data_IF_729801659378
#
_entry.id   IF_729801659378
#
_cell.length_a   1.000
_cell.length_b   1.000
_cell.length_c   1.000
_cell.angle_alpha   90.00
_cell.angle_beta   90.00
_cell.angle_gamma   90.00
#
_symmetry.space_group_name_H-M   'P 1'
#
loop_
_entity.id
_entity.type
_entity.pdbx_description
1 polymer ?
#
# COMPACT_ATOMS: atom_id res chain seq x y z
N UNK A 1 -23.36 -31.64 -47.63
CA UNK A 1 -24.01 -30.83 -46.31
C UNK A 1 -22.96 -31.32 -44.99
N UNK A 2 -22.80 -32.85 -44.99
CA UNK A 2 -21.87 -32.94 -44.17
C UNK A 2 -20.58 -32.51 -43.50
N UNK A 3 -19.62 -32.45 -44.80
CA UNK A 3 -18.38 -31.93 -45.14
C UNK A 3 -17.59 -30.62 -44.35
N UNK A 4 -18.46 -29.55 -44.58
CA UNK A 4 -18.67 -27.94 -44.44
C UNK A 4 -19.20 -28.17 -42.95
N UNK A 5 -19.98 -28.75 -42.21
CA UNK A 5 -20.38 -28.57 -40.76
C UNK A 5 -18.97 -29.36 -40.04
N UNK A 6 -19.05 -30.45 -40.22
CA UNK A 6 -16.93 -30.75 -39.79
C UNK A 6 -15.80 -29.88 -39.96
N UNK A 7 -15.79 -29.62 -41.16
CA UNK A 7 -14.74 -28.18 -41.64
C UNK A 7 -15.31 -27.07 -40.16
N UNK A 8 -16.13 -26.54 -40.04
CA UNK A 8 -16.76 -25.22 -39.21
C UNK A 8 -16.24 -26.31 -38.15
N UNK A 9 -16.76 -27.08 -37.43
CA UNK A 9 -16.42 -27.68 -36.03
C UNK A 9 -14.87 -28.10 -35.79
N UNK A 10 -13.96 -28.15 -36.69
CA UNK A 10 -12.91 -28.52 -36.38
C UNK A 10 -12.05 -26.54 -36.53
N UNK A 11 -12.77 -26.08 -37.12
CA UNK A 11 -11.91 -24.53 -36.97
C UNK A 11 -12.46 -24.00 -35.65
N UNK A 12 -14.00 -24.07 -35.21
CA UNK A 12 -14.10 -23.79 -33.80
C UNK A 12 -13.26 -23.95 -32.77
N UNK A 13 -12.95 -25.33 -32.74
CA UNK A 13 -12.10 -26.04 -32.08
C UNK A 13 -10.63 -26.01 -32.15
N UNK A 14 -10.19 -25.50 -33.13
CA UNK A 14 -8.88 -24.99 -33.62
C UNK A 14 -8.67 -23.60 -32.85
N UNK A 15 -9.92 -22.69 -33.00
CA UNK A 15 -9.52 -20.91 -32.79
C UNK A 15 -9.57 -21.55 -31.17
N UNK A 16 -10.55 -22.23 -30.54
CA UNK A 16 -10.79 -22.42 -28.91
C UNK A 16 -9.18 -22.70 -28.68
N UNK A 17 -8.78 -23.73 -28.81
CA UNK A 17 -7.44 -24.25 -28.65
C UNK A 17 -6.50 -22.78 -28.10
N UNK A 18 -6.30 -21.92 -29.83
CA UNK A 18 -5.10 -20.97 -29.80
C UNK A 18 -5.41 -20.14 -29.01
N UNK A 19 -7.06 -19.32 -28.71
CA UNK A 19 -7.53 -18.64 -27.68
C UNK A 19 -7.04 -18.84 -26.30
N UNK A 20 -6.76 -20.32 -25.97
CA UNK A 20 -6.48 -20.73 -24.73
C UNK A 20 -5.01 -20.93 -24.80
N UNK A 21 -4.32 -21.06 -25.41
CA UNK A 21 -2.79 -20.60 -25.56
C UNK A 21 -2.89 -19.16 -25.61
N UNK A 22 -3.04 -18.62 -26.37
CA UNK A 22 -2.90 -17.14 -26.68
C UNK A 22 -3.25 -16.22 -25.21
N UNK A 23 -4.27 -16.97 -24.22
CA UNK A 23 -4.69 -16.32 -23.10
C UNK A 23 -3.73 -16.77 -21.62
N UNK A 24 -3.43 -17.74 -22.04
CA UNK A 24 -2.25 -18.21 -21.04
C UNK A 24 -0.69 -17.66 -21.01
N UNK A 25 -0.40 -17.20 -22.39
CA UNK A 25 0.89 -16.50 -22.66
C UNK A 25 0.77 -15.32 -22.97
N UNK A 26 -0.28 -14.46 -22.96
CA UNK A 26 -0.48 -12.87 -23.01
C UNK A 26 -0.16 -12.30 -21.81
N UNK A 27 0.17 -13.29 -21.05
CA UNK A 27 0.73 -13.04 -19.30
C UNK A 27 2.23 -12.74 -19.55
N UNK A 28 3.03 -13.42 -19.93
CA UNK A 28 4.46 -13.58 -20.65
C UNK A 28 4.99 -12.31 -21.24
N UNK A 29 3.81 -11.67 -22.35
CA UNK A 29 4.09 -10.39 -23.24
C UNK A 29 3.37 -9.19 -22.39
N UNK A 30 2.98 -9.41 -20.99
CA UNK A 30 2.76 -8.20 -20.49
C UNK A 30 3.49 -7.19 -20.80
N UNK A 31 3.61 -5.82 -21.13
CA UNK A 31 4.19 -4.90 -20.85
C UNK A 31 5.20 -4.68 -19.47
N UNK A 32 4.33 -4.61 -18.43
CA UNK A 32 4.83 -4.69 -17.38
C UNK A 32 5.49 -5.42 -16.61
N UNK A 33 5.79 -6.52 -17.68
CA UNK A 33 6.68 -7.95 -16.97
C UNK A 33 7.95 -7.65 -17.80
N UNK A 34 8.17 -6.02 -18.46
CA UNK A 34 9.48 -6.04 -19.26
C UNK A 34 9.66 -4.51 -18.64
N UNK A 35 8.68 -3.98 -18.07
CA UNK A 35 9.14 -2.28 -17.74
C UNK A 35 10.21 -2.16 -16.50
N UNK A 36 10.96 -0.93 -16.82
CA UNK A 36 12.47 -1.18 -15.72
C UNK A 36 11.45 -1.35 -14.16
N UNK A 37 12.26 -1.62 -13.02
CA UNK A 37 11.51 -1.66 -11.23
C UNK A 37 11.57 0.02 -11.09
N UNK A 38 12.20 0.55 -11.64
CA UNK A 38 12.09 2.09 -11.89
C UNK A 38 10.72 3.04 -11.99
N UNK A 39 10.60 2.39 -13.16
CA UNK A 39 9.11 2.86 -13.47
C UNK A 39 7.64 2.31 -12.87
N UNK A 40 8.05 1.20 -12.85
CA UNK A 40 7.04 0.68 -12.00
C UNK A 40 6.67 1.12 -10.22
N UNK A 41 7.91 1.60 -9.62
CA UNK A 41 8.00 1.70 -8.27
C UNK A 41 7.52 3.41 -8.48
N UNK A 42 7.69 4.31 -9.59
CA UNK A 42 7.19 5.59 -9.67
C UNK A 42 5.20 5.16 -10.03
N UNK A 43 4.84 4.03 -11.04
CA UNK A 43 3.41 4.01 -10.95
C UNK A 43 2.96 3.72 -8.93
N UNK A 44 3.79 2.73 -8.71
CA UNK A 44 3.04 2.42 -7.64
C UNK A 44 3.18 4.25 -6.50
N UNK A 45 4.28 4.71 -6.72
CA UNK A 45 3.91 5.65 -6.01
C UNK A 45 2.62 6.78 -6.33
N UNK A 46 1.99 6.68 -7.16
CA UNK A 46 0.86 7.18 -7.91
C UNK A 46 -0.35 6.66 -6.70
N UNK A 47 -0.64 5.43 -6.66
CA UNK A 47 -1.52 4.72 -5.72
C UNK A 47 -1.39 5.23 -4.67
N UNK A 48 -0.38 6.26 -3.99
CA UNK A 48 -0.38 6.46 -2.88
C UNK A 48 -0.93 7.87 -3.17
N UNK A 49 -1.35 8.73 -4.03
CA UNK A 49 -1.55 10.38 -4.10
C UNK A 49 -1.97 10.76 -3.15
N UNK A 50 -3.53 10.21 -2.92
CA UNK A 50 -4.39 10.66 -2.09
C UNK A 50 -4.19 10.03 -0.41
N UNK A 51 -4.47 10.79 0.19
CA UNK A 51 -5.02 10.69 1.88
C UNK A 51 -5.39 9.36 1.73
N UNK A 52 -6.69 9.21 0.99
CA UNK A 52 -7.71 8.41 0.97
C UNK A 52 -7.64 6.85 0.88
N UNK A 53 -6.28 6.74 -0.15
CA UNK A 53 -6.05 5.99 -0.82
C UNK A 53 -4.54 5.11 0.16
N UNK A 54 -3.12 5.88 1.03
CA UNK A 54 -2.48 5.29 1.90
C UNK A 54 -3.53 5.23 3.39
N UNK A 55 -3.77 4.02 3.58
CA UNK A 55 -4.05 3.29 4.48
C UNK A 55 -3.86 2.22 5.09
N UNK A 56 -3.24 2.17 6.06
CA UNK A 56 -2.52 1.21 7.10
C UNK A 56 -3.61 0.07 7.83
N UNK A 57 -5.05 0.05 7.42
CA UNK A 57 -5.99 -0.36 8.23
C UNK A 57 -6.65 -1.92 7.23
N UNK A 58 -6.07 -2.30 6.28
CA UNK A 58 -5.98 -3.54 5.97
C UNK A 58 -4.63 -3.89 5.34
N UNK A 59 -4.68 -5.29 4.70
CA UNK A 59 -3.12 -5.79 3.51
C UNK A 59 -3.97 -5.05 2.21
N UNK A 60 -5.12 -5.09 1.64
CA UNK A 60 -5.73 -4.42 0.84
C UNK A 60 -5.89 -3.22 0.32
N UNK A 61 -5.19 -3.03 1.30
CA UNK A 61 -4.84 -1.41 1.23
C UNK A 61 -3.30 -0.65 0.68
N UNK A 62 -3.02 0.34 0.27
CA UNK A 62 -1.40 0.22 -1.07
C UNK A 62 -1.17 0.66 0.50
N UNK A 63 0.41 0.37 0.99
CA UNK A 63 1.32 -0.15 -0.59
C UNK A 63 1.09 -1.53 -0.01
N UNK A 64 0.42 -2.25 1.04
CA UNK A 64 0.17 -3.89 0.87
C UNK A 64 -0.22 -4.53 0.45
N UNK A 65 -1.33 -3.75 -1.06
CA UNK A 65 -1.37 -4.70 -1.68
C UNK A 65 -0.56 -5.13 -3.07
N UNK A 66 0.33 -4.40 -3.15
CA UNK A 66 1.10 -4.01 -4.50
C UNK A 66 2.35 -5.33 -3.72
N UNK A 67 2.48 -5.75 -2.55
CA UNK A 67 3.17 -6.88 -2.06
C UNK A 67 2.60 -8.55 -2.32
N UNK A 68 1.20 -8.24 -2.65
CA UNK A 68 0.37 -9.61 -2.98
C UNK A 68 0.56 -10.29 -4.28
N UNK A 69 0.50 -9.06 -5.73
CA UNK A 69 0.19 -9.18 -6.60
C UNK A 69 0.94 -10.07 -7.58
N UNK A 70 2.00 -10.01 -7.20
CA UNK A 70 3.49 -10.98 -8.05
C UNK A 70 4.81 -10.69 -6.95
N UNK A 71 5.80 -11.91 -7.64
CA UNK A 71 7.14 -11.90 -6.94
C UNK A 71 7.69 -10.94 -6.95
N UNK A 72 7.73 -9.87 -8.36
CA UNK A 72 8.47 -9.15 -8.70
C UNK A 72 8.08 -7.63 -8.26
N UNK A 73 6.30 -7.66 -8.22
CA UNK A 73 5.81 -6.19 -7.61
C UNK A 73 6.16 -6.42 -6.14
N UNK A 74 6.30 -7.39 -5.26
CA UNK A 74 6.70 -7.66 -4.00
C UNK A 74 7.93 -7.34 -3.61
N UNK A 75 8.73 -7.49 -4.75
CA UNK A 75 10.47 -7.59 -4.76
C UNK A 75 10.41 -5.45 -4.44
N UNK A 76 10.23 -5.11 -6.11
CA UNK A 76 10.01 -3.38 -6.11
C UNK A 76 9.63 -2.60 -4.72
N UNK A 77 8.11 -3.08 -4.53
CA UNK A 77 7.30 -2.56 -3.36
C UNK A 77 8.01 -2.54 -2.22
N UNK A 78 8.80 -3.82 -1.55
CA UNK A 78 9.60 -3.87 -0.32
C UNK A 78 11.15 -2.97 -0.55
N UNK A 79 11.70 -3.40 -2.29
CA UNK A 79 12.69 -2.47 -2.36
C UNK A 79 12.33 -0.79 -2.67
N UNK A 80 11.14 -0.12 -2.18
CA UNK A 80 10.84 1.50 -2.64
C UNK A 80 10.68 1.90 -0.90
N UNK A 81 11.47 2.98 -0.40
CA UNK A 81 10.82 3.02 0.57
C UNK A 81 10.45 4.12 0.95
N UNK A 82 10.20 4.54 -0.41
CA UNK A 82 9.15 6.34 -0.44
C UNK A 82 7.44 5.60 -0.57
N UNK A 83 7.42 4.22 -0.68
CA UNK A 83 5.92 3.91 -0.95
C UNK A 83 5.51 3.53 0.66
N UNK A 84 6.48 3.58 1.44
CA UNK A 84 6.29 2.94 2.99
C UNK A 84 6.18 4.36 3.90
N UNK A 85 6.26 5.46 3.28
CA UNK A 85 6.83 6.79 4.31
C UNK A 85 5.56 7.39 4.47
N UNK A 86 4.01 7.36 3.98
CA UNK A 86 3.06 7.52 4.80
C UNK A 86 1.91 6.72 5.46
N UNK A 87 2.33 7.49 6.41
CA UNK A 87 1.38 7.13 7.28
C UNK A 87 0.05 7.33 7.70
N UNK A 88 -1.09 6.94 7.84
CA UNK A 88 -2.41 7.10 7.95
C UNK A 88 -2.97 6.62 9.06
N UNK A 89 -3.16 7.41 10.09
CA UNK A 89 -4.47 6.37 11.48
C UNK A 89 -5.41 6.87 11.04
N UNK A 90 -6.47 6.34 10.99
CA UNK A 90 -7.96 6.74 10.96
C UNK A 90 -9.34 6.54 12.02
N UNK A 91 -9.93 7.10 12.78
CA UNK A 91 -10.85 6.69 13.47
C UNK A 91 -11.79 5.29 12.92
N UNK A 92 -12.03 4.45 14.03
CA UNK A 92 -13.08 3.58 12.97
C UNK A 92 -12.49 2.46 12.22
N UNK A 93 -10.63 2.60 12.14
CA UNK A 93 -10.36 1.81 11.06
C UNK A 93 -9.26 1.08 11.91
N UNK A 94 -9.11 -0.08 12.47
CA UNK A 94 -7.92 -1.23 13.26
C UNK A 94 -6.68 -1.08 12.30
N UNK A 95 -6.25 -0.07 12.24
CA UNK A 95 -4.70 -0.06 12.12
C UNK A 95 -4.00 -1.40 12.62
N UNK A 96 -3.53 -2.35 12.64
CA UNK A 96 -2.39 -3.36 12.84
C UNK A 96 -0.87 -2.74 13.66
N UNK A 97 -0.91 -2.71 14.46
CA UNK A 97 0.46 -2.12 15.64
C UNK A 97 1.62 -3.09 14.51
N UNK A 98 1.54 -4.21 14.62
CA UNK A 98 2.57 -4.89 13.71
C UNK A 98 2.77 -4.55 11.69
N UNK A 99 1.30 -4.12 10.99
CA UNK A 99 1.72 -3.41 9.68
C UNK A 99 2.45 -2.38 10.15
N UNK A 100 1.64 -1.28 10.81
CA UNK A 100 2.69 0.36 11.39
C UNK A 100 3.83 0.44 11.43
N UNK A 101 4.35 -0.86 12.68
CA UNK A 101 5.67 -1.09 12.99
C UNK A 101 6.62 -1.80 11.52
N UNK A 102 5.68 -2.37 10.70
CA UNK A 102 6.61 -2.93 9.41
C UNK A 102 6.54 -1.56 8.31
N UNK A 103 5.45 -0.99 8.44
CA UNK A 103 5.91 0.59 7.29
C UNK A 103 6.91 1.40 7.97
N UNK A 104 7.08 1.85 9.35
CA UNK A 104 8.11 2.44 10.09
C UNK A 104 9.48 2.25 9.63
N UNK A 105 9.77 0.51 9.45
CA UNK A 105 10.86 0.11 9.60
C UNK A 105 11.55 0.38 8.10
N UNK A 106 10.73 -0.08 6.70
CA UNK A 106 11.01 -0.06 5.54
C UNK A 106 11.00 1.38 5.05
N UNK A 107 10.37 2.61 5.59
CA UNK A 107 10.14 3.77 5.72
C UNK A 107 11.52 4.57 5.72
N UNK A 108 12.09 5.50 5.08
CA UNK A 108 13.41 5.93 5.51
C UNK A 108 12.74 7.59 6.01
N UNK A 109 11.76 8.06 5.42
CA UNK A 109 10.93 9.67 5.86
C UNK A 109 9.66 9.22 6.08
N UNK A 110 9.44 10.08 7.40
CA UNK A 110 7.92 9.96 7.69
C UNK A 110 6.68 10.82 7.73
N UNK A 111 5.56 10.26 6.59
CA UNK A 111 4.55 11.55 6.46
C UNK A 111 3.27 10.83 7.47
N UNK A 112 3.16 11.73 8.60
CA UNK A 112 2.15 11.16 9.65
C UNK A 112 0.60 11.97 9.31
N UNK A 113 -0.13 11.14 9.17
CA UNK A 113 -1.68 11.79 9.48
C UNK A 113 -2.18 10.80 10.22
N UNK A 114 -2.42 11.80 11.29
CA UNK A 114 -3.12 10.75 12.76
C UNK A 114 -4.12 11.94 13.17
N UNK A 115 -5.43 10.69 12.88
CA UNK A 115 -7.13 11.65 12.92
C UNK A 115 -7.79 10.60 14.20
N UNK A 116 -7.40 11.60 15.56
CA UNK A 116 -7.73 10.77 16.76
C UNK A 116 -9.06 11.39 17.26
N UNK A 117 -9.90 10.29 17.61
CA UNK A 117 -11.46 10.18 18.31
C UNK A 117 -11.31 9.77 19.59
N UNK A 118 -12.60 10.74 20.57
CA UNK A 118 -12.90 9.98 21.87
C UNK A 118 -12.73 8.43 21.90
N UNK A 119 -13.27 7.99 21.16
CA UNK A 119 -13.80 6.75 20.99
C UNK A 119 -12.71 5.41 20.90
N UNK A 120 -11.73 5.74 20.49
CA UNK A 120 -10.68 4.75 20.14
C UNK A 120 -9.33 4.72 20.58
N UNK A 121 -9.22 5.60 21.97
CA UNK A 121 -8.05 6.72 22.71
C UNK A 121 -7.15 5.30 23.08
N UNK A 122 -7.44 4.06 23.39
CA UNK A 122 -6.07 3.47 24.34
C UNK A 122 -5.42 2.69 22.75
N UNK A 123 -5.82 2.29 21.88
CA UNK A 123 -5.02 1.82 20.62
C UNK A 123 -4.44 2.60 19.65
N UNK A 124 -4.93 4.05 19.87
CA UNK A 124 -4.89 5.09 19.07
C UNK A 124 -3.31 5.80 20.01
N UNK A 125 -3.54 5.74 21.26
CA UNK A 125 -2.34 6.19 21.90
C UNK A 125 -1.35 5.38 22.00
N UNK A 126 -1.47 4.18 21.89
CA UNK A 126 -0.47 3.32 21.73
C UNK A 126 0.43 3.35 19.85
N UNK A 127 -0.25 3.55 19.06
CA UNK A 127 -0.06 4.01 17.89
C UNK A 127 0.94 5.00 18.08
N UNK A 128 0.59 6.48 18.60
CA UNK A 128 1.06 7.39 18.69
C UNK A 128 2.45 7.28 19.34
N UNK A 129 2.69 6.54 20.10
CA UNK A 129 3.21 6.42 21.18
C UNK A 129 4.37 5.92 20.41
N UNK A 130 4.32 4.73 19.47
CA UNK A 130 5.34 3.61 18.24
C UNK A 130 5.83 4.76 17.61
N UNK A 131 4.76 5.91 16.96
CA UNK A 131 4.89 6.55 16.12
C UNK A 131 6.36 7.77 16.55
N UNK A 132 6.18 8.33 17.23
CA UNK A 132 6.78 9.25 18.39
C UNK A 132 7.97 9.07 18.38
N UNK A 133 8.47 7.38 18.91
CA UNK A 133 9.59 6.83 18.85
C UNK A 133 10.61 6.80 17.94
N UNK A 134 9.87 7.28 16.31
CA UNK A 134 10.90 7.51 15.56
C UNK A 134 10.88 8.88 14.58
N UNK A 135 10.39 9.92 15.75
CA UNK A 135 10.11 11.18 15.48
C UNK A 135 11.28 11.91 14.59
N UNK A 136 12.32 11.74 14.61
CA UNK A 136 13.69 11.96 13.91
C UNK A 136 13.35 11.56 11.94
N UNK A 137 12.89 11.48 12.29
CA UNK A 137 12.75 10.53 10.64
C UNK A 137 11.19 11.25 9.90
N UNK A 138 10.60 12.10 10.67
CA UNK A 138 9.43 12.92 10.74
C UNK A 138 9.30 13.99 9.76
N UNK A 139 9.11 13.98 8.67
CA UNK A 139 9.12 14.95 7.60
C UNK A 139 7.55 15.96 7.39
N UNK A 140 6.65 15.02 8.10
CA UNK A 140 5.21 16.28 8.18
C UNK A 140 4.28 15.38 9.04
N UNK A 141 3.68 15.73 9.81
CA UNK A 141 2.94 15.60 10.68
C UNK A 141 1.50 16.58 10.53
N UNK A 142 0.64 15.82 10.43
CA UNK A 142 -1.01 16.11 10.84
C UNK A 142 -1.65 15.70 11.76
N UNK A 143 -2.12 16.43 12.90
CA UNK A 143 -2.66 15.75 13.70
C UNK A 143 -4.21 16.83 14.10
N UNK A 144 -4.93 15.55 13.87
CA UNK A 144 -6.44 16.13 14.26
C UNK A 144 -7.21 15.13 15.35
N UNK A 145 -7.03 15.73 16.47
CA UNK A 145 -6.97 14.85 18.28
C UNK A 145 -8.36 15.58 19.01
N UNK A 146 -8.62 13.92 19.39
CA UNK A 146 -9.57 14.77 20.28
C UNK A 146 -9.43 15.00 21.76
N UNK A 147 -9.98 15.47 22.80
CA UNK A 147 -9.95 16.09 23.95
C UNK A 147 -8.87 15.14 24.60
N UNK A 148 -9.14 13.88 24.73
CA UNK A 148 -8.69 13.06 25.42
C UNK A 148 -7.57 12.25 24.74
N UNK A 149 -6.62 12.56 23.74
CA UNK A 149 -5.44 12.69 22.97
C UNK A 149 -4.61 14.04 22.74
N UNK A 150 -5.16 15.01 23.48
CA UNK A 150 -4.31 15.97 23.42
C UNK A 150 -3.18 15.96 24.38
N UNK A 151 -3.45 15.20 25.45
CA UNK A 151 -2.34 14.60 26.53
C UNK A 151 -0.91 14.20 26.04
N UNK A 152 -0.77 13.58 24.98
CA UNK A 152 0.42 13.04 24.50
C UNK A 152 0.92 14.14 23.74
N UNK A 153 0.94 15.50 23.05
CA UNK A 153 1.48 16.60 22.64
C UNK A 153 2.87 16.61 23.05
N UNK A 154 2.36 15.91 25.17
CA UNK A 154 3.77 16.86 25.32
C UNK A 154 5.16 15.57 25.78
N UNK A 155 4.92 14.59 24.86
CA UNK A 155 5.92 13.68 24.39
C UNK A 155 6.41 14.08 23.00
N UNK A 156 5.91 14.67 22.41
CA UNK A 156 6.61 15.23 20.92
C UNK A 156 7.46 16.74 21.02
N UNK A 157 7.27 17.26 22.67
CA UNK A 157 7.94 18.25 22.58
C UNK A 157 9.28 18.44 22.76
N UNK A 158 9.96 17.32 23.47
CA UNK A 158 11.89 16.91 23.52
C UNK A 158 11.52 16.14 22.01
N UNK A 159 11.21 16.25 21.18
CA UNK A 159 11.55 15.45 19.91
C UNK A 159 11.37 16.19 18.68
N UNK A 160 10.61 16.83 18.59
CA UNK A 160 10.81 18.16 17.29
C UNK A 160 11.33 19.15 17.67
N UNK A 161 12.92 19.54 17.73
CA UNK A 161 13.56 20.13 17.28
C UNK A 161 12.56 22.46 17.14
N UNK A 162 11.54 22.41 16.23
CA UNK A 162 11.39 23.51 15.91
C UNK A 162 9.22 23.93 16.50
N UNK A 163 9.40 23.14 17.56
CA UNK A 163 7.86 23.31 18.15
C UNK A 163 8.39 24.23 19.47
#
# INVERSE_FOLDING_TARGET
MSRLRARMESLEEDRASLSAYHSRNIGIFSPLRRMPSELISEIFSWTLSSIMEASCSSVNDSPWVLTHISSRWRAISLGTPSLWSRIVIRPGYHSILPMVEAQIQRAQKLRIYFFGTPIHSRRQRKLFELLSQHSSRWEHLFLQLSTKLVVLLPSLRDRLPSL
#
